data_IF_104588766238
#
_entry.id   IF_104588766238
#
_cell.length_a   1.000
_cell.length_b   1.000
_cell.length_c   1.000
_cell.angle_alpha   90.00
_cell.angle_beta   90.00
_cell.angle_gamma   90.00
#
_symmetry.space_group_name_H-M   'P 1'
#
loop_
_entity.id
_entity.type
_entity.pdbx_description
1 polymer ?
#
# COMPACT_ATOMS: atom_id res chain seq x y z
N UNK A 1 19.40 -2.80 1.95
CA UNK A 1 18.71 -1.83 3.11
C UNK A 1 17.90 -0.59 2.35
N UNK A 2 18.21 0.34 1.41
CA UNK A 2 17.17 0.84 0.78
C UNK A 2 15.93 1.12 0.51
N UNK A 3 15.81 0.10 0.33
CA UNK A 3 14.54 -0.81 -0.57
C UNK A 3 13.29 -0.57 0.36
N UNK A 4 13.82 -1.42 1.87
CA UNK A 4 12.79 -1.78 2.94
C UNK A 4 12.68 -0.40 3.44
N UNK A 5 13.90 0.23 3.78
CA UNK A 5 13.03 1.58 4.46
C UNK A 5 12.49 2.65 3.59
N UNK A 6 12.60 2.42 2.34
CA UNK A 6 11.49 3.31 1.39
C UNK A 6 10.28 2.83 0.96
N UNK A 7 10.37 1.22 1.38
CA UNK A 7 9.12 0.54 1.55
C UNK A 7 7.92 0.92 2.75
N UNK A 8 8.99 0.88 4.38
CA UNK A 8 8.39 1.63 4.44
C UNK A 8 8.35 2.99 4.89
N UNK A 9 8.67 4.06 4.20
CA UNK A 9 8.31 5.25 4.19
C UNK A 9 6.79 5.46 3.40
N UNK A 10 6.68 5.04 2.26
CA UNK A 10 5.40 4.76 1.39
C UNK A 10 4.21 4.27 1.73
N UNK A 11 4.68 3.07 2.73
CA UNK A 11 3.34 2.41 3.35
C UNK A 11 2.93 3.42 4.50
N UNK A 12 4.01 4.24 5.43
CA UNK A 12 3.95 5.11 6.37
C UNK A 12 2.51 6.40 6.06
N UNK A 13 2.95 6.69 4.45
CA UNK A 13 2.81 7.79 3.64
C UNK A 13 0.87 7.47 3.18
N UNK A 14 0.99 5.94 2.62
CA UNK A 14 -0.07 4.91 2.40
C UNK A 14 -1.14 5.11 3.15
N UNK A 15 -0.32 5.28 5.16
CA UNK A 15 -1.30 4.61 5.68
C UNK A 15 -2.30 5.82 6.41
N UNK A 16 -0.82 7.27 6.71
CA UNK A 16 -1.99 8.44 6.65
C UNK A 16 -3.23 8.56 5.77
N UNK A 17 -2.87 8.60 4.48
CA UNK A 17 -3.76 8.86 3.76
C UNK A 17 -5.34 8.01 3.29
N UNK A 18 -5.09 6.84 3.93
CA UNK A 18 -6.22 5.69 3.79
C UNK A 18 -7.08 5.75 5.49
N UNK A 19 -6.15 6.43 6.19
CA UNK A 19 -7.02 6.99 6.98
C UNK A 19 -7.83 8.23 7.35
N UNK A 20 -7.71 9.22 6.21
CA UNK A 20 -8.19 10.21 6.21
C UNK A 20 -9.26 10.05 4.78
N UNK A 21 -9.27 9.16 4.04
CA UNK A 21 -10.15 9.15 3.18
C UNK A 21 -11.46 8.09 4.03
N UNK A 22 -10.66 7.29 4.84
CA UNK A 22 -12.21 6.38 6.07
C UNK A 22 -12.78 7.63 6.98
N UNK A 23 -11.75 8.36 7.23
CA UNK A 23 -12.33 9.49 7.99
C UNK A 23 -14.05 10.45 6.58
N UNK A 24 -13.11 11.02 6.01
CA UNK A 24 -14.18 11.67 5.03
C UNK A 24 -15.46 10.36 4.70
N UNK A 25 -15.16 9.20 4.29
CA UNK A 25 -16.18 8.38 3.67
C UNK A 25 -17.21 8.34 5.48
N UNK A 26 -16.71 8.14 6.44
CA UNK A 26 -17.45 7.86 7.57
C UNK A 26 -18.74 9.22 8.26
N UNK A 27 -17.90 10.36 7.53
CA UNK A 27 -18.30 11.52 7.37
C UNK A 27 -19.49 11.67 6.81
N UNK A 28 -19.74 11.34 5.89
CA UNK A 28 -20.49 11.62 4.41
C UNK A 28 -21.25 10.00 4.21
N UNK A 29 -20.75 9.22 4.49
CA UNK A 29 -21.86 8.20 4.19
C UNK A 29 -22.48 6.98 5.54
N UNK A 30 -24.01 6.99 5.54
CA UNK A 30 -24.09 5.38 6.72
C UNK A 30 -23.78 5.03 6.78
N UNK A 31 -23.55 4.00 8.33
CA UNK A 31 -22.63 3.14 8.70
C UNK A 31 -22.71 2.12 8.32
N UNK A 32 -23.74 1.63 7.39
CA UNK A 32 -24.00 0.04 6.82
C UNK A 32 -23.16 0.36 5.71
N UNK A 33 -23.29 1.60 5.15
CA UNK A 33 -22.22 1.83 3.48
C UNK A 33 -20.98 1.76 4.04
N UNK A 34 -20.71 2.65 5.24
CA UNK A 34 -19.37 2.97 5.68
C UNK A 34 -18.82 1.51 5.89
N UNK A 35 -19.57 0.68 6.51
CA UNK A 35 -18.79 -0.61 6.60
C UNK A 35 -18.65 -1.18 5.71
N UNK A 36 -19.25 -1.59 4.43
CA UNK A 36 -19.01 -2.07 3.22
C UNK A 36 -18.05 -1.08 2.73
N UNK A 37 -17.89 0.03 2.85
CA UNK A 37 -17.03 0.87 2.08
C UNK A 37 -15.17 0.42 2.63
N UNK A 38 -15.16 0.58 4.03
CA UNK A 38 -14.08 0.12 4.47
C UNK A 38 -13.40 -0.99 4.10
N UNK A 39 -14.69 -2.21 4.04
CA UNK A 39 -13.89 -3.42 3.88
C UNK A 39 -13.41 -3.65 2.67
N UNK A 40 -13.95 -3.02 1.32
CA UNK A 40 -13.33 -3.12 0.09
C UNK A 40 -11.97 -2.20 -0.27
N UNK A 41 -12.06 -0.80 0.79
CA UNK A 41 -11.00 0.18 0.59
C UNK A 41 -9.81 -0.50 1.08
N UNK A 42 -10.34 -1.00 2.09
CA UNK A 42 -8.65 -1.87 3.08
C UNK A 42 -8.15 -2.88 1.97
N UNK A 43 -9.16 -3.76 1.28
CA UNK A 43 -8.90 -5.03 0.58
C UNK A 43 -8.09 -4.78 -0.60
N UNK A 44 -8.39 -3.45 -1.03
CA UNK A 44 -7.60 -2.82 -2.14
C UNK A 44 -6.20 -2.13 -1.64
N UNK A 45 -6.28 -1.54 -0.70
CA UNK A 45 -5.21 -0.48 -0.22
C UNK A 45 -4.32 -1.10 0.68
N UNK A 46 -4.85 -2.66 1.01
CA UNK A 46 -4.35 -3.26 2.08
C UNK A 46 -3.42 -4.70 1.54
N UNK A 47 -3.08 -5.40 2.51
CA UNK A 47 -1.66 -6.77 2.20
C UNK A 47 -2.10 -7.26 1.15
N UNK A 48 -3.47 -7.43 0.33
CA UNK A 48 -3.57 -8.42 -0.46
C UNK A 48 -3.95 -7.42 -1.61
N UNK A 49 -4.09 -5.99 -2.15
CA UNK A 49 -3.65 -5.25 -3.43
C UNK A 49 -2.83 -4.39 -3.49
N UNK A 50 -2.60 -3.44 -3.21
CA UNK A 50 -1.22 -2.24 -3.13
C UNK A 50 0.02 -2.48 -2.55
N UNK A 51 -0.07 -2.96 -1.30
CA UNK A 51 0.70 -3.22 -0.40
C UNK A 51 1.30 -4.88 -0.89
N UNK A 52 0.83 -5.33 -1.29
CA UNK A 52 1.41 -7.21 -2.24
C UNK A 52 1.98 -6.19 -3.40
N UNK A 53 1.35 -5.39 -4.33
CA UNK A 53 2.09 -5.10 -5.50
C UNK A 53 3.55 -4.06 -5.07
N UNK A 54 3.46 -2.77 -4.04
CA UNK A 54 4.69 -2.64 -3.75
C UNK A 54 5.65 -3.12 -3.14
N UNK A 55 5.19 -3.80 -2.23
CA UNK A 55 6.63 -5.02 -2.02
C UNK A 55 7.38 -5.60 -2.93
N UNK A 56 6.95 -6.58 -3.91
CA UNK A 56 8.20 -6.68 -4.66
C UNK A 56 8.88 -5.78 -5.76
N UNK A 57 8.14 -4.59 -5.87
CA UNK A 57 8.73 -3.09 -6.74
C UNK A 57 9.53 -2.34 -5.57
N UNK A 58 9.65 -2.09 -4.44
CA UNK A 58 10.48 -1.76 -3.41
C UNK A 58 11.63 -2.70 -3.05
N UNK A 59 11.14 -3.84 -2.93
CA UNK A 59 12.06 -4.69 -1.86
C UNK A 59 12.88 -5.86 -2.77
N UNK A 60 11.98 -5.95 -3.88
CA UNK A 60 12.87 -7.00 -4.52
C UNK A 60 13.46 -6.62 -6.34
N UNK A 61 13.16 -5.39 -6.85
CA UNK A 61 13.84 -4.95 -7.69
C UNK A 61 15.22 -4.33 -7.50
N UNK A 62 15.40 -3.90 -6.17
CA UNK A 62 16.36 -3.77 -5.86
C UNK A 62 17.80 -4.94 -6.29
N UNK A 63 17.22 -6.13 -6.07
CA UNK A 63 18.16 -7.63 -6.49
C UNK A 63 18.44 -7.99 -7.69
N UNK A 64 17.63 -7.25 -8.82
CA UNK A 64 17.54 -7.67 -9.91
C UNK A 64 18.35 -6.93 -11.39
N UNK A 65 19.13 -5.52 -11.08
CA UNK A 65 19.88 -5.33 -11.59
C UNK A 65 21.33 -5.57 -11.37
N UNK A 66 21.61 -6.10 -10.84
CA UNK A 66 23.26 -6.80 -10.56
C UNK A 66 23.39 -7.83 -11.55
N UNK A 67 22.68 -8.86 -12.22
CA UNK A 67 23.13 -10.08 -12.66
C UNK A 67 23.08 -9.84 -14.66
N UNK A 68 22.98 -9.01 -15.81
CA UNK A 68 23.55 -8.90 -17.10
C UNK A 68 24.63 -8.16 -17.33
N UNK A 69 25.71 -9.23 -16.61
CA UNK A 69 27.22 -9.12 -16.60
C UNK A 69 27.86 -10.22 -16.49
N UNK A 70 28.31 -11.09 -17.73
CA UNK A 70 29.15 -12.00 -18.04
C UNK A 70 28.31 -12.97 -19.15
N UNK A 71 28.90 -12.21 -20.26
CA UNK A 71 30.23 -13.00 -21.02
C UNK A 71 30.24 -14.59 -21.13
#
# INVERSE_FOLDING_TARGET
MVGISLYQMVSNLLNARKNRVLLIAQASLPEHQYLAFKKLFLDEFGDRGLEKELKPLLIDQQHGLGRNGRE
#
